data_IF_416397941776
#
_entry.id   IF_416397941776
#
_cell.length_a   1.000
_cell.length_b   1.000
_cell.length_c   1.000
_cell.angle_alpha   90.00
_cell.angle_beta   90.00
_cell.angle_gamma   90.00
#
_symmetry.space_group_name_H-M   'P 1'
#
loop_
_entity.id
_entity.type
_entity.pdbx_description
1 polymer ?
#
# COMPACT_ATOMS: atom_id res chain seq x y z
N UNK A 1 -2.54 -25.07 -24.25
CA UNK A 1 -2.77 -23.65 -24.82
C UNK A 1 -4.69 -23.19 -24.85
N UNK A 2 -4.84 -21.83 -24.48
CA UNK A 2 -6.03 -20.99 -23.88
C UNK A 2 -6.96 -20.67 -25.49
N UNK A 3 -5.94 -20.70 -26.48
CA UNK A 3 -5.83 -19.31 -27.80
C UNK A 3 -7.19 -20.68 -28.46
N UNK A 4 -8.33 -19.81 -28.78
CA UNK A 4 -9.51 -20.50 -29.45
C UNK A 4 -10.02 -21.62 -28.92
N UNK A 5 -10.36 -21.84 -27.34
CA UNK A 5 -11.27 -22.91 -26.78
C UNK A 5 -12.14 -21.43 -26.05
N UNK A 6 -13.45 -21.93 -26.13
CA UNK A 6 -14.61 -21.74 -25.66
C UNK A 6 -14.66 -21.64 -24.08
N UNK A 7 -14.92 -19.90 -23.81
CA UNK A 7 -14.56 -19.53 -22.08
C UNK A 7 -15.55 -20.49 -21.02
N UNK A 8 -16.52 -21.40 -21.48
CA UNK A 8 -17.32 -22.40 -20.52
C UNK A 8 -16.00 -23.56 -20.34
N UNK A 9 -15.80 -24.05 -21.56
CA UNK A 9 -14.75 -25.22 -21.54
C UNK A 9 -12.90 -24.65 -20.63
N UNK A 10 -12.98 -23.52 -20.87
CA UNK A 10 -11.80 -22.99 -20.29
C UNK A 10 -11.59 -23.15 -18.64
N UNK A 11 -12.88 -22.56 -18.31
CA UNK A 11 -13.61 -22.24 -16.58
C UNK A 11 -13.95 -23.76 -15.99
N UNK A 12 -14.06 -24.64 -16.68
CA UNK A 12 -14.61 -26.15 -16.70
C UNK A 12 -13.10 -26.75 -16.62
N UNK A 13 -12.22 -26.48 -16.73
CA UNK A 13 -11.04 -26.92 -17.01
C UNK A 13 -9.77 -26.61 -15.49
N UNK A 14 -10.22 -25.25 -15.40
CA UNK A 14 -9.75 -24.51 -14.63
C UNK A 14 -10.33 -24.95 -13.20
N UNK A 15 -11.86 -25.11 -12.82
CA UNK A 15 -12.23 -25.89 -11.55
C UNK A 15 -11.66 -27.73 -11.56
N UNK A 16 -11.86 -28.24 -12.66
CA UNK A 16 -11.02 -29.79 -12.34
C UNK A 16 -10.30 -29.80 -12.00
N UNK A 17 -9.24 -28.61 -12.36
CA UNK A 17 -7.53 -28.43 -11.97
C UNK A 17 -7.27 -27.92 -10.66
N UNK A 18 -8.45 -27.85 -10.21
CA UNK A 18 -8.32 -27.05 -8.80
C UNK A 18 -7.99 -25.68 -8.19
N UNK A 19 -7.75 -25.05 -9.36
CA UNK A 19 -7.48 -23.87 -9.05
C UNK A 19 -8.46 -22.96 -7.97
N UNK A 20 -8.09 -22.40 -7.03
CA UNK A 20 -8.98 -21.50 -6.41
C UNK A 20 -10.06 -20.21 -6.71
N UNK A 21 -10.91 -20.21 -6.70
CA UNK A 21 -11.75 -19.30 -7.52
C UNK A 21 -11.40 -17.85 -6.48
N UNK A 22 -10.90 -17.18 -7.18
CA UNK A 22 -10.38 -15.49 -6.55
C UNK A 22 -11.77 -14.52 -6.37
N UNK A 23 -12.68 -14.33 -5.79
CA UNK A 23 -13.68 -12.93 -5.84
C UNK A 23 -13.29 -11.92 -4.76
N UNK A 24 -13.06 -10.91 -5.69
CA UNK A 24 -12.68 -9.75 -5.07
C UNK A 24 -13.88 -9.23 -4.13
N UNK A 25 -13.83 -9.26 -2.59
CA UNK A 25 -14.71 -9.12 -1.95
C UNK A 25 -15.13 -7.54 -2.02
N UNK A 26 -16.34 -7.21 -2.54
CA UNK A 26 -17.00 -5.76 -2.41
C UNK A 26 -16.61 -5.52 -1.21
N UNK A 27 -16.13 -4.38 -1.29
CA UNK A 27 -15.63 -3.57 0.26
C UNK A 27 -17.09 -3.01 0.60
N UNK A 28 -17.06 -3.87 1.76
CA UNK A 28 -18.58 -4.03 2.70
C UNK A 28 -18.55 -4.83 3.49
N UNK A 29 -17.94 -4.03 4.97
CA UNK A 29 -18.33 -4.41 6.78
C UNK A 29 -17.30 -5.87 6.51
N UNK A 30 -16.46 -6.33 7.04
CA UNK A 30 -16.09 -6.80 8.66
C UNK A 30 -16.01 -8.29 8.54
N UNK A 31 -14.66 -8.73 8.74
CA UNK A 31 -14.41 -9.59 9.55
C UNK A 31 -15.14 -10.97 8.35
N UNK A 32 -13.97 -12.08 8.01
CA UNK A 32 -13.70 -13.23 8.51
C UNK A 32 -12.46 -13.63 7.50
N UNK A 33 -11.35 -14.29 8.63
CA UNK A 33 -10.55 -15.51 8.30
C UNK A 33 -11.56 -16.47 7.54
N UNK A 34 -11.57 -16.36 5.95
CA UNK A 34 -11.59 -17.61 5.64
C UNK A 34 -10.56 -17.93 4.24
N UNK A 35 -9.66 -18.33 5.06
CA UNK A 35 -8.83 -19.65 4.09
C UNK A 35 -10.05 -20.58 3.47
N UNK A 36 -10.32 -19.95 2.00
CA UNK A 36 -11.09 -21.00 1.12
C UNK A 36 -10.84 -22.10 0.83
N UNK A 37 -10.62 -22.68 2.35
CA UNK A 37 -10.94 -24.36 2.49
C UNK A 37 -12.08 -24.88 2.33
N UNK A 38 -12.94 -25.14 1.51
CA UNK A 38 -14.18 -25.89 1.12
C UNK A 38 -15.04 -24.86 0.88
N UNK A 39 -14.79 -24.89 -0.41
CA UNK A 39 -16.21 -24.59 -1.50
C UNK A 39 -16.10 -25.65 -2.74
N UNK A 40 -16.06 -26.36 -2.26
CA UNK A 40 -16.98 -27.79 -3.05
C UNK A 40 -17.96 -27.81 -2.33
N UNK A 41 -18.77 -27.11 -3.31
CA UNK A 41 -20.11 -28.44 -3.50
C UNK A 41 -20.74 -26.93 -4.24
N UNK A 42 -21.75 -27.49 -5.43
CA UNK A 42 -22.79 -26.69 -6.01
C UNK A 42 -23.18 -25.56 -6.97
N UNK A 43 -22.76 -25.89 -7.82
CA UNK A 43 -23.28 -24.92 -9.01
C UNK A 43 -23.17 -23.74 -8.87
N UNK A 44 -21.85 -23.10 -9.00
CA UNK A 44 -21.49 -21.89 -9.49
C UNK A 44 -21.94 -21.64 -10.96
N UNK A 45 -22.75 -20.48 -10.93
CA UNK A 45 -22.86 -20.21 -12.30
C UNK A 45 -21.47 -19.88 -13.61
N UNK A 46 -21.62 -20.12 -14.71
CA UNK A 46 -20.78 -19.90 -15.54
C UNK A 46 -20.03 -18.15 -15.92
N UNK A 47 -21.46 -17.72 -15.20
CA UNK A 47 -21.11 -15.88 -14.99
C UNK A 47 -20.30 -15.72 -13.32
N UNK A 48 -20.35 -16.66 -12.35
CA UNK A 48 -19.43 -16.47 -10.94
C UNK A 48 -17.97 -17.23 -11.35
N UNK A 49 -18.13 -18.49 -11.97
CA UNK A 49 -16.74 -18.68 -12.29
C UNK A 49 -16.19 -17.71 -13.43
N UNK A 50 -16.71 -17.10 -14.27
CA UNK A 50 -16.05 -16.27 -14.93
C UNK A 50 -15.31 -14.78 -14.02
N UNK A 51 -15.91 -14.50 -12.77
CA UNK A 51 -15.85 -13.44 -11.96
C UNK A 51 -14.07 -13.64 -11.17
N UNK A 52 -14.88 -15.41 -10.66
CA UNK A 52 -13.82 -16.35 -9.83
C UNK A 52 -12.18 -16.25 -10.25
N UNK A 53 -12.24 -16.76 -11.54
CA UNK A 53 -11.35 -16.88 -12.46
C UNK A 53 -10.54 -15.52 -12.86
N UNK A 54 -10.95 -14.62 -13.33
CA UNK A 54 -10.94 -13.48 -13.74
C UNK A 54 -9.49 -13.01 -13.63
N UNK A 55 -8.63 -13.00 -12.16
CA UNK A 55 -7.05 -12.73 -12.20
C UNK A 55 -6.09 -14.12 -12.99
N UNK A 56 -6.66 -15.38 -13.34
CA UNK A 56 -6.01 -16.13 -14.71
C UNK A 56 -6.48 -15.81 -15.82
N UNK A 57 -7.72 -14.87 -16.34
CA UNK A 57 -8.04 -15.15 -17.27
C UNK A 57 -7.96 -13.79 -18.17
N UNK A 58 -7.94 -12.57 -17.11
CA UNK A 58 -7.90 -11.26 -17.61
C UNK A 58 -6.24 -11.03 -17.88
N UNK A 59 -5.56 -11.53 -17.63
CA UNK A 59 -3.71 -11.48 -18.01
C UNK A 59 -3.89 -11.69 -19.87
N UNK A 60 -3.23 -10.42 -20.14
CA UNK A 60 -2.65 -10.37 -21.41
C UNK A 60 -1.76 -11.18 -21.80
N UNK A 61 -2.32 -12.42 -22.81
CA UNK A 61 -1.23 -13.57 -23.59
C UNK A 61 -0.28 -12.97 -24.00
N UNK A 62 0.30 -11.75 -24.11
CA UNK A 62 1.59 -10.81 -24.53
C UNK A 62 2.48 -10.75 -23.18
N UNK A 63 1.57 -10.67 -22.47
CA UNK A 63 2.40 -10.77 -20.54
C UNK A 63 2.72 -11.89 -20.30
N UNK A 64 2.78 -13.01 -21.39
CA UNK A 64 3.04 -14.12 -21.24
C UNK A 64 4.59 -14.92 -21.91
N UNK A 65 5.39 -13.52 -22.13
CA UNK A 65 6.76 -13.48 -22.09
C UNK A 65 7.88 -14.35 -21.12
N UNK A 66 8.92 -15.05 -21.54
CA UNK A 66 9.73 -15.42 -20.18
C UNK A 66 10.40 -14.90 -19.31
N UNK A 67 10.81 -13.44 -19.55
CA UNK A 67 10.48 -11.85 -18.60
C UNK A 67 9.85 -11.60 -17.70
N UNK A 68 8.57 -11.71 -18.09
CA UNK A 68 7.54 -11.34 -17.87
C UNK A 68 7.06 -12.44 -16.48
N UNK A 69 7.15 -14.04 -16.81
CA UNK A 69 6.82 -15.05 -16.08
C UNK A 69 8.18 -15.35 -15.11
N UNK A 70 9.23 -14.51 -15.51
CA UNK A 70 10.18 -14.57 -14.40
C UNK A 70 10.10 -13.51 -13.31
N UNK A 71 9.24 -12.38 -14.11
CA UNK A 71 9.01 -11.25 -13.23
C UNK A 71 7.92 -11.72 -12.09
N UNK A 72 7.01 -12.16 -12.64
CA UNK A 72 5.74 -12.74 -11.40
C UNK A 72 6.35 -13.71 -10.31
N UNK A 73 7.31 -14.70 -11.13
CA UNK A 73 8.05 -15.63 -10.15
C UNK A 73 8.72 -14.79 -8.76
N UNK A 74 9.76 -13.95 -9.53
CA UNK A 74 10.10 -12.96 -8.35
C UNK A 74 9.60 -12.71 -7.22
N UNK A 75 8.28 -11.96 -7.99
CA UNK A 75 7.30 -11.14 -7.15
C UNK A 75 6.37 -11.71 -6.39
N UNK A 76 6.18 -13.54 -6.71
CA UNK A 76 5.83 -14.19 -5.73
C UNK A 76 6.90 -14.06 -4.61
N UNK A 77 8.06 -14.60 -5.01
CA UNK A 77 8.76 -15.08 -4.06
C UNK A 77 9.13 -13.70 -2.59
N UNK A 78 9.24 -12.69 -3.59
CA UNK A 78 8.97 -11.28 -2.68
C UNK A 78 7.68 -11.34 -1.39
N UNK A 79 6.88 -11.60 -1.92
CA UNK A 79 5.67 -11.37 -0.99
C UNK A 79 5.26 -12.96 -0.21
N UNK A 80 5.53 -14.13 -1.00
CA UNK A 80 6.58 -14.73 0.38
C UNK A 80 7.30 -14.56 1.55
N UNK A 81 8.22 -13.67 1.19
CA UNK A 81 9.29 -13.72 1.74
C UNK A 81 8.39 -12.42 3.08
N UNK A 82 7.97 -11.39 2.53
CA UNK A 82 6.62 -10.37 3.40
C UNK A 82 6.03 -11.27 4.29
N UNK A 83 5.17 -12.34 3.84
CA UNK A 83 4.60 -12.95 4.65
C UNK A 83 5.06 -13.60 5.74
N UNK A 84 5.94 -14.83 5.67
CA UNK A 84 6.85 -15.60 6.12
C UNK A 84 7.77 -14.21 7.25
N UNK A 85 8.14 -13.04 6.68
CA UNK A 85 8.52 -11.82 7.97
C UNK A 85 7.20 -11.48 8.77
N UNK A 86 5.86 -10.93 8.09
CA UNK A 86 4.96 -11.02 9.37
C UNK A 86 4.77 -11.96 10.06
N UNK A 87 4.12 -13.25 9.51
CA UNK A 87 4.07 -14.49 10.05
C UNK A 87 4.93 -14.75 11.27
N UNK A 88 6.44 -14.01 11.28
CA UNK A 88 7.30 -13.91 12.42
C UNK A 88 7.89 -12.84 13.09
N UNK A 89 6.85 -12.21 12.79
CA UNK A 89 6.61 -10.74 13.82
C UNK A 89 5.32 -10.93 14.79
N UNK A 90 5.56 -11.15 16.25
CA UNK A 90 4.27 -11.11 16.67
C UNK A 90 3.78 -9.87 17.15
N UNK A 91 2.32 -9.96 17.58
CA UNK A 91 1.36 -8.79 17.51
C UNK A 91 1.95 -7.42 18.25
N UNK A 92 2.68 -8.13 19.46
CA UNK A 92 3.56 -7.39 20.72
C UNK A 92 4.84 -6.44 19.72
N UNK A 93 5.48 -6.91 18.89
CA UNK A 93 6.63 -6.50 18.25
C UNK A 93 6.33 -5.68 16.86
N UNK A 94 5.01 -5.82 16.57
CA UNK A 94 4.40 -5.06 15.69
C UNK A 94 3.93 -3.72 16.33
N UNK A 95 3.33 -3.71 17.79
CA UNK A 95 2.90 -2.44 18.26
C UNK A 95 4.27 -1.78 18.68
N UNK A 96 5.18 -2.21 19.42
CA UNK A 96 6.53 -1.95 19.70
C UNK A 96 7.25 -0.81 18.18
N UNK A 97 6.89 -1.43 17.51
CA UNK A 97 7.86 -0.83 15.81
C UNK A 97 6.66 0.32 15.36
N UNK A 98 5.47 0.44 15.85
CA UNK A 98 4.95 1.35 15.84
C UNK A 98 4.78 2.30 16.47
N UNK A 99 5.35 2.29 17.79
CA UNK A 99 5.47 3.08 19.24
C UNK A 99 7.07 3.69 18.21
N UNK A 100 7.93 2.66 18.23
CA UNK A 100 9.33 3.49 17.96
C UNK A 100 9.01 4.59 16.49
N UNK A 101 7.88 4.11 15.28
CA UNK A 101 7.93 4.78 14.69
C UNK A 101 7.07 6.27 14.69
N UNK A 102 6.37 6.13 15.93
CA UNK A 102 5.53 7.59 16.99
C UNK A 102 6.59 8.06 17.34
N UNK A 103 7.65 7.80 18.21
CA UNK A 103 8.62 8.73 18.89
C UNK A 103 10.06 8.78 17.86
N UNK A 104 9.93 8.60 16.41
CA UNK A 104 10.82 8.99 15.85
C UNK A 104 10.02 10.59 15.07
N UNK A 105 8.65 10.24 14.87
CA UNK A 105 7.92 11.04 14.24
C UNK A 105 7.48 12.36 14.80
N UNK A 106 7.40 12.63 16.52
CA UNK A 106 7.79 12.71 17.40
C UNK A 106 8.72 14.36 17.77
N UNK A 107 10.22 13.49 17.55
CA UNK A 107 11.19 13.90 17.45
C UNK A 107 11.54 15.20 16.60
N UNK A 108 11.25 14.47 15.11
CA UNK A 108 11.08 15.21 13.61
C UNK A 108 10.28 16.49 14.14
N UNK A 109 9.10 16.24 14.88
CA UNK A 109 8.01 17.36 14.84
C UNK A 109 8.70 18.42 15.79
N UNK A 110 9.29 17.86 16.78
CA UNK A 110 10.04 18.65 18.38
C UNK A 110 11.23 19.47 17.41
N UNK A 111 11.60 19.47 16.53
CA UNK A 111 12.67 20.11 15.42
C UNK A 111 12.29 20.88 14.60
N UNK A 112 10.94 20.43 13.89
CA UNK A 112 10.63 21.51 12.83
C UNK A 112 10.15 22.17 13.80
N UNK A 113 9.23 22.07 14.59
CA UNK A 113 8.87 23.32 15.80
C UNK A 113 9.58 24.42 16.34
N UNK A 114 10.98 23.44 16.96
CA UNK A 114 11.98 24.34 17.39
C UNK A 114 12.43 25.50 16.39
N UNK A 115 12.42 25.01 15.25
CA UNK A 115 13.10 25.49 14.25
C UNK A 115 12.01 26.84 14.21
N UNK A 116 11.20 26.71 13.69
CA UNK A 116 10.08 27.41 13.17
C UNK A 116 9.92 28.84 14.04
N UNK A 117 10.02 28.30 15.49
CA UNK A 117 9.71 29.49 17.09
C UNK A 117 11.41 29.78 16.57
N UNK A 118 12.11 29.44 16.25
CA UNK A 118 13.32 30.49 16.41
C UNK A 118 13.73 31.02 15.01
N UNK A 119 12.71 30.91 14.05
CA UNK A 119 12.67 31.52 12.92
C UNK A 119 12.44 33.03 13.04
N UNK A 120 10.72 32.39 13.99
CA UNK A 120 9.74 33.24 14.18
C UNK A 120 10.51 34.70 15.40
N UNK A 121 11.10 33.69 15.98
CA UNK A 121 11.79 35.05 16.97
C UNK A 121 12.88 35.70 16.52
N UNK A 122 13.20 35.14 15.43
CA UNK A 122 14.46 35.87 14.25
C UNK A 122 13.47 37.33 13.87
N UNK A 123 12.61 36.63 13.18
CA UNK A 123 11.71 37.50 12.02
C UNK A 123 11.15 38.98 13.20
N UNK A 124 10.69 38.05 14.17
CA UNK A 124 10.32 39.55 15.07
C UNK A 124 11.49 40.37 15.88
N UNK A 125 13.05 39.65 16.10
CA UNK A 125 14.23 40.89 16.27
C UNK A 125 14.69 41.60 15.04
N UNK A 126 14.59 41.03 13.94
CA UNK A 126 14.63 41.78 12.85
C UNK A 126 13.35 42.97 12.48
N UNK A 127 12.14 42.61 12.75
CA UNK A 127 11.89 43.68 12.23
C UNK A 127 11.58 44.68 13.22
N UNK A 128 11.51 44.39 15.00
CA UNK A 128 12.23 45.41 15.91
C UNK A 128 13.35 46.61 15.91
N UNK A 129 14.47 46.09 14.88
CA UNK A 129 15.62 46.23 14.79
C UNK A 129 14.99 47.72 13.52
N UNK A 130 14.62 47.46 12.41
CA UNK A 130 14.11 48.11 11.61
C UNK A 130 13.53 48.95 12.06
N UNK A 131 12.28 49.16 13.33
CA UNK A 131 11.60 49.83 13.57
C UNK A 131 12.11 50.77 14.50
N UNK A 132 13.51 50.37 14.75
CA UNK A 132 14.24 51.65 15.97
C UNK A 132 15.28 52.22 15.14
N UNK A 133 15.76 51.55 13.86
CA UNK A 133 16.20 52.67 12.81
C UNK A 133 15.52 53.43 11.95
N UNK A 134 13.69 53.43 11.93
CA UNK A 134 13.06 54.33 11.43
C UNK A 134 12.39 55.46 12.10
N UNK A 135 12.80 55.76 13.59
CA UNK A 135 12.71 56.50 14.83
C UNK A 135 13.45 57.26 15.15
N UNK A 136 14.91 56.99 14.70
CA UNK A 136 16.00 57.94 15.26
C UNK A 136 15.78 59.43 13.97
N UNK A 137 15.65 60.74 14.81
CA UNK A 137 15.16 61.74 14.23
C UNK A 137 16.49 62.04 13.00
N UNK A 138 16.17 62.14 11.87
CA UNK A 138 17.47 62.73 10.75
C UNK A 138 17.99 64.13 11.63
N UNK A 139 19.14 64.07 12.20
CA UNK A 139 19.86 65.23 12.30
C UNK A 139 19.99 66.21 11.07
N UNK A 140 19.19 67.20 10.81
CA UNK A 140 19.34 68.51 9.81
C UNK A 140 20.79 68.66 9.53
N UNK A 141 21.40 68.74 8.78
CA UNK A 141 22.89 69.84 8.78
C UNK A 141 22.61 71.11 8.47
N UNK A 142 23.20 72.06 9.55
CA UNK A 142 22.66 73.38 8.77
C UNK A 142 24.21 73.90 8.01
#
# INVERSE_FOLDING_TARGET
VISNRKKADILGDLKDRGYDMFLEKSEGVGSSETTAEDSTEKDASVADLAKGFDYLLGMKIWSLTFENAQALRTERDNKKAELDALEATSPEQIWLNDLDAIEVALDAREVTMAATVTEEKEARAKSKQNQVTKKKPSKKRK
#
